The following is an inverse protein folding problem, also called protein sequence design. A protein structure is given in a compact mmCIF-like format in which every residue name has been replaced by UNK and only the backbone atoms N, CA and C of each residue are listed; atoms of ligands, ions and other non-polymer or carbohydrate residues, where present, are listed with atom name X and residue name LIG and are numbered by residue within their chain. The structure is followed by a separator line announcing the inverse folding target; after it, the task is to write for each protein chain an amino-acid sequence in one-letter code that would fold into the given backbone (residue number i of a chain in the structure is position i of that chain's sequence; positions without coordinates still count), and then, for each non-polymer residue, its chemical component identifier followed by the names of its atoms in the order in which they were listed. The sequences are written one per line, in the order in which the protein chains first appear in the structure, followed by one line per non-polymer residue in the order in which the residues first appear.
data_IF_379858072029
#
_entry.id   IF_379858072029
#
_cell.length_a   1.000
_cell.length_b   1.000
_cell.length_c   1.000
_cell.angle_alpha   90.00
_cell.angle_beta   90.00
_cell.angle_gamma   90.00
#
_symmetry.space_group_name_H-M   'P 1'
#
loop_
_entity.id
_entity.type
_entity.pdbx_description
1 polymer ?
#
# COMPACT_ATOMS: atom_id res chain seq x y z
N UNK A 1 -23.85 -22.98 7.27
CA UNK A 1 -23.06 -23.79 8.53
C UNK A 1 -21.47 -23.44 7.66
N UNK A 2 -20.63 -22.54 7.92
CA UNK A 2 -19.43 -22.02 7.61
C UNK A 2 -17.57 -23.11 7.58
N UNK A 3 -18.27 -24.39 7.69
CA UNK A 3 -16.69 -25.21 7.83
C UNK A 3 -16.82 -24.93 6.36
N UNK A 4 -14.96 -25.33 6.19
CA UNK A 4 -15.00 -25.41 4.71
C UNK A 4 -14.43 -26.61 4.28
N UNK A 5 -14.85 -26.81 2.71
CA UNK A 5 -15.25 -27.96 1.89
C UNK A 5 -13.95 -27.84 1.01
N UNK A 6 -13.55 -26.99 0.30
CA UNK A 6 -12.56 -27.07 -0.74
C UNK A 6 -11.82 -25.51 -0.19
N UNK A 7 -10.47 -26.18 -0.74
CA UNK A 7 -9.37 -24.86 -1.20
C UNK A 7 -8.81 -24.98 -2.67
N UNK A 8 -8.69 -24.27 -3.29
CA UNK A 8 -7.93 -24.64 -4.53
C UNK A 8 -7.08 -23.20 -4.77
N UNK A 9 -5.74 -23.65 -4.82
CA UNK A 9 -5.13 -22.43 -5.55
C UNK A 9 -4.71 -22.63 -7.03
N UNK A 10 -4.47 -21.47 -7.94
CA UNK A 10 -3.70 -21.76 -9.28
C UNK A 10 -2.43 -20.37 -9.28
N UNK A 11 -1.94 -20.11 -10.40
CA UNK A 11 -1.46 -19.65 -10.91
C UNK A 11 -2.14 -18.43 -11.56
N UNK A 12 -1.72 -17.02 -11.67
CA UNK A 12 -2.43 -16.12 -12.30
C UNK A 12 -1.33 -15.10 -12.64
N UNK A 13 -1.87 -14.28 -13.40
CA UNK A 13 -0.51 -12.86 -13.46
C UNK A 13 -0.98 -11.40 -12.89
N UNK A 14 -0.11 -10.89 -12.40
CA UNK A 14 -0.10 -9.73 -11.79
C UNK A 14 0.16 -9.01 -13.32
N UNK A 15 -0.14 -7.35 -12.73
CA UNK A 15 -0.12 -6.62 -13.59
C UNK A 15 1.17 -6.11 -14.29
N UNK A 16 2.35 -6.64 -13.87
CA UNK A 16 3.35 -6.53 -14.27
C UNK A 16 3.68 -7.61 -15.65
N UNK A 17 3.15 -8.65 -15.62
CA UNK A 17 2.97 -9.97 -16.25
C UNK A 17 3.71 -11.41 -15.65
N UNK A 18 3.82 -11.10 -14.28
CA UNK A 18 4.33 -12.06 -13.12
C UNK A 18 3.53 -12.98 -12.82
N UNK A 19 3.87 -14.35 -12.58
CA UNK A 19 2.69 -15.16 -12.07
C UNK A 19 2.95 -14.77 -10.12
N UNK A 20 1.75 -14.80 -10.12
CA UNK A 20 1.36 -15.02 -8.79
C UNK A 20 0.34 -15.33 -8.37
N UNK A 21 -0.78 -15.79 -6.94
CA UNK A 21 -1.23 -17.06 -6.36
C UNK A 21 -2.52 -16.45 -6.08
N UNK A 22 -3.55 -17.11 -6.93
CA UNK A 22 -5.41 -16.65 -6.17
C UNK A 22 -5.52 -17.99 -6.20
N UNK A 23 -6.25 -17.67 -5.05
CA UNK A 23 -7.31 -18.92 -4.04
C UNK A 23 -8.47 -18.68 -3.80
N UNK A 24 -9.37 -19.90 -4.45
CA UNK A 24 -10.70 -20.10 -3.79
C UNK A 24 -11.45 -20.59 -2.65
N UNK A 25 -11.80 -20.51 -1.87
CA UNK A 25 -12.27 -20.86 -0.59
C UNK A 25 -13.70 -21.16 -0.76
N UNK A 26 -14.77 -22.51 -0.79
CA UNK A 26 -16.16 -22.56 -0.95
C UNK A 26 -16.26 -23.92 0.62
N UNK A 27 -17.43 -23.33 1.54
CA UNK A 27 -18.14 -23.40 2.13
C UNK A 27 -18.78 -24.38 1.93
N UNK A 28 -19.10 -24.96 3.34
CA UNK A 28 -20.45 -26.11 3.01
C UNK A 28 -22.02 -25.51 3.12
N UNK A 29 -22.00 -24.27 3.09
CA UNK A 29 -23.07 -23.25 2.70
C UNK A 29 -23.41 -23.13 1.12
N UNK A 30 -22.16 -23.34 0.37
CA UNK A 30 -22.21 -23.03 -0.89
C UNK A 30 -21.80 -21.49 -1.25
N UNK A 31 -21.28 -20.31 -0.23
CA UNK A 31 -20.75 -19.38 -0.21
C UNK A 31 -19.09 -19.61 -0.74
N UNK A 32 -18.36 -18.91 -0.99
CA UNK A 32 -17.04 -18.87 -1.69
C UNK A 32 -16.69 -17.33 -1.72
N UNK A 33 -15.16 -17.90 -0.87
CA UNK A 33 -14.40 -16.07 -1.29
C UNK A 33 -13.25 -16.54 -2.31
N UNK A 34 -12.89 -15.33 -3.22
CA UNK A 34 -11.28 -15.26 -4.37
C UNK A 34 -10.43 -14.27 -3.32
N UNK A 35 -9.27 -14.57 -3.68
CA UNK A 35 -8.58 -13.62 -3.15
C UNK A 35 -7.30 -13.93 -4.03
N UNK A 36 -6.59 -12.62 -4.61
CA UNK A 36 -5.31 -12.56 -5.57
C UNK A 36 -4.43 -12.49 -4.31
N UNK A 37 -3.06 -12.17 -4.85
CA UNK A 37 -1.99 -11.82 -3.59
C UNK A 37 -0.91 -10.56 -4.72
N UNK A 38 -0.69 -9.72 -3.80
CA UNK A 38 0.06 -9.04 -4.32
C UNK A 38 1.57 -9.07 -4.73
N UNK A 39 2.24 -8.35 -5.35
CA UNK A 39 3.93 -9.06 -5.10
C UNK A 39 4.57 -7.80 -5.55
N UNK A 40 5.87 -7.51 -4.57
CA UNK A 40 6.32 -6.33 -4.35
C UNK A 40 7.79 -5.76 -5.50
N UNK A 41 7.86 -4.67 -6.10
CA UNK A 41 9.39 -5.10 -7.22
C UNK A 41 10.03 -4.77 -6.15
N UNK A 42 10.16 -4.16 -5.18
CA UNK A 42 11.25 -3.89 -4.34
C UNK A 42 10.69 -4.62 -2.76
N UNK A 43 11.93 -5.23 -1.47
CA UNK A 43 11.28 -6.01 -1.11
C UNK A 43 12.53 -5.72 0.24
N UNK A 44 11.61 -5.25 1.09
CA UNK A 44 12.14 -4.88 2.74
C UNK A 44 12.71 -5.76 3.33
N UNK A 45 14.05 -5.53 4.08
CA UNK A 45 14.74 -7.25 4.25
C UNK A 45 14.05 -7.53 5.18
N UNK A 46 13.14 -7.12 5.97
CA UNK A 46 12.29 -8.15 6.72
C UNK A 46 10.86 -8.19 6.41
N UNK A 47 10.81 -8.37 5.37
CA UNK A 47 9.15 -8.90 5.07
C UNK A 47 8.96 -10.47 5.07
N UNK A 48 7.90 -10.76 5.31
CA UNK A 48 7.51 -12.31 4.95
C UNK A 48 7.99 -12.76 3.50
N UNK A 49 8.40 -13.77 3.59
CA UNK A 49 9.04 -14.15 1.94
C UNK A 49 7.86 -14.46 1.78
N UNK A 50 7.81 -14.47 -0.13
CA UNK A 50 7.50 -14.50 -1.06
C UNK A 50 7.68 -15.63 -2.04
N UNK A 51 7.44 -16.82 -1.50
CA UNK A 51 8.17 -18.38 -2.13
C UNK A 51 7.59 -18.03 -3.94
N UNK A 52 9.01 -18.61 -4.59
CA UNK A 52 9.17 -18.44 -5.91
C UNK A 52 9.87 -19.77 -6.33
N UNK A 53 9.47 -20.12 -7.19
CA UNK A 53 9.80 -21.87 -7.75
C UNK A 53 11.28 -21.56 -7.71
N UNK A 54 11.73 -20.28 -8.55
CA UNK A 54 13.58 -20.84 -8.58
C UNK A 54 13.94 -21.60 -9.87
N UNK A 55 13.05 -21.93 -10.76
CA UNK A 55 12.91 -22.45 -12.01
C UNK A 55 12.79 -21.61 -13.03
N UNK A 56 14.68 -21.40 -13.18
CA UNK A 56 14.77 -20.46 -14.01
C UNK A 56 14.23 -20.70 -16.25
N UNK A 57 13.70 -21.93 -16.17
CA UNK A 57 13.45 -22.31 -17.85
C UNK A 57 11.77 -21.68 -17.45
N UNK A 58 11.37 -21.25 -16.61
CA UNK A 58 9.77 -20.98 -16.38
C UNK A 58 9.45 -19.61 -15.38
N UNK A 59 8.95 -18.52 -16.16
CA UNK A 59 8.71 -17.20 -15.90
C UNK A 59 9.89 -16.40 -15.52
N UNK A 60 11.47 -16.90 -15.94
CA UNK A 60 12.76 -16.70 -15.32
C UNK A 60 12.76 -17.14 -13.68
N UNK A 61 12.64 -18.03 -12.96
CA UNK A 61 12.40 -18.13 -12.12
C UNK A 61 11.02 -17.62 -11.05
N UNK A 62 10.31 -16.67 -11.22
CA UNK A 62 9.16 -16.19 -10.81
C UNK A 62 8.24 -17.41 -10.95
N UNK A 63 7.83 -18.37 -10.82
CA UNK A 63 7.11 -19.06 -11.10
C UNK A 63 6.49 -19.25 -9.65
N UNK A 64 5.38 -19.71 -9.33
CA UNK A 64 4.50 -19.79 -7.96
C UNK A 64 4.51 -21.17 -7.85
N UNK A 65 4.10 -22.62 -8.50
CA UNK A 65 3.58 -23.71 -8.61
C UNK A 65 4.06 -24.35 -7.15
N UNK A 66 5.16 -23.67 -6.67
CA UNK A 66 5.43 -24.62 -5.26
C UNK A 66 4.52 -23.93 -4.36
N UNK A 67 4.01 -22.61 -4.00
CA UNK A 67 3.23 -22.19 -3.17
C UNK A 67 1.89 -22.46 -3.55
N UNK A 68 1.23 -22.66 -4.74
CA UNK A 68 0.08 -23.47 -5.50
C UNK A 68 -0.22 -24.78 -4.65
N UNK A 69 0.71 -25.47 -4.92
CA UNK A 69 0.83 -26.88 -4.70
C UNK A 69 0.67 -26.88 -2.76
N UNK A 70 1.59 -26.30 -1.94
CA UNK A 70 0.85 -25.86 -0.97
C UNK A 70 -0.20 -25.62 -0.39
N UNK A 71 -0.68 -24.71 -0.98
CA UNK A 71 -2.06 -24.82 -0.36
C UNK A 71 -3.29 -25.48 -1.09
N UNK A 72 -3.38 -26.25 -2.16
CA UNK A 72 -3.75 -27.72 -3.05
C UNK A 72 -4.02 -28.83 -1.77
N UNK A 73 -2.74 -28.66 -1.15
CA UNK A 73 -2.35 -30.08 -0.42
C UNK A 73 -2.69 -30.23 1.07
N UNK A 74 -0.69 -28.89 1.81
CA UNK A 74 -0.70 -29.28 3.42
C UNK A 74 -1.63 -27.99 4.08
N UNK A 75 -2.40 -26.88 3.43
CA UNK A 75 -2.86 -26.28 3.82
C UNK A 75 -4.38 -26.66 4.40
N UNK A 76 -4.75 -26.93 2.51
CA UNK A 76 -6.14 -27.93 2.44
C UNK A 76 -6.24 -28.74 3.52
N UNK A 77 -5.45 -29.60 3.90
CA UNK A 77 -5.72 -30.97 4.65
C UNK A 77 -5.51 -29.81 5.98
N UNK A 78 -4.75 -29.07 6.62
CA UNK A 78 -4.74 -28.33 7.44
C UNK A 78 -5.84 -27.89 8.12
N UNK A 79 -6.26 -27.15 6.96
CA UNK A 79 -8.26 -26.61 7.43
C UNK A 79 -9.35 -26.84 6.67
N UNK A 80 -9.36 -28.00 6.42
CA UNK A 80 -10.97 -28.68 6.10
C UNK A 80 -11.83 -28.89 7.04
N UNK A 81 -12.85 -28.70 6.64
CA UNK A 81 -14.04 -29.15 8.48
C UNK A 81 -13.60 -27.93 9.31
N UNK A 82 -12.80 -26.75 9.40
CA UNK A 82 -12.55 -26.06 10.37
C UNK A 82 -13.84 -25.05 9.76
N UNK A 83 -14.02 -23.81 10.93
CA UNK A 83 -14.92 -22.85 10.46
C UNK A 83 -14.57 -21.48 9.98
N UNK A 84 -14.96 -21.11 8.78
CA UNK A 84 -14.11 -20.05 8.46
C UNK A 84 -14.43 -19.10 9.45
N UNK A 85 -15.27 -18.48 10.13
CA UNK A 85 -15.95 -17.51 10.77
C UNK A 85 -14.57 -17.28 11.74
N UNK A 86 -13.68 -18.53 12.19
CA UNK A 86 -12.40 -18.36 13.37
C UNK A 86 -11.31 -17.76 12.45
N UNK A 87 -11.28 -16.38 12.00
CA UNK A 87 -10.50 -16.21 11.32
C UNK A 87 -8.65 -16.77 12.05
N UNK A 88 -9.04 -16.07 13.33
CA UNK A 88 -7.57 -15.74 14.17
C UNK A 88 -6.92 -17.30 14.45
N UNK A 89 -8.19 -18.17 14.23
CA UNK A 89 -7.34 -19.62 14.47
C UNK A 89 -6.83 -20.28 13.34
N UNK A 90 -7.43 -19.61 12.28
CA UNK A 90 -7.62 -20.46 11.15
C UNK A 90 -5.87 -19.86 10.80
N UNK A 91 -5.75 -18.47 10.56
CA UNK A 91 -4.24 -17.70 10.56
C UNK A 91 -2.86 -18.11 11.36
N UNK A 92 -3.39 -18.42 12.13
CA UNK A 92 -2.35 -18.94 13.62
C UNK A 92 -2.44 -20.35 12.98
N UNK A 93 -3.20 -21.39 12.58
CA UNK A 93 -3.13 -22.66 11.80
C UNK A 93 -2.13 -22.56 11.06
N UNK A 94 -2.07 -21.79 9.79
CA UNK A 94 -1.15 -22.05 9.04
C UNK A 94 0.05 -21.45 9.21
N UNK A 95 0.42 -20.22 9.44
CA UNK A 95 2.02 -19.85 11.16
C UNK A 95 2.57 -20.74 11.94
N UNK A 96 2.07 -21.74 12.12
CA UNK A 96 1.61 -22.96 12.89
C UNK A 96 2.14 -24.04 11.90
N UNK A 97 1.72 -24.38 11.11
CA UNK A 97 2.08 -24.57 9.88
C UNK A 97 3.13 -25.28 9.30
N UNK A 98 3.60 -23.50 9.13
CA UNK A 98 4.87 -23.37 8.51
C UNK A 98 6.08 -22.91 9.14
N UNK A 99 5.94 -22.60 10.29
CA UNK A 99 7.36 -23.25 11.48
C UNK A 99 8.07 -22.19 11.28
N UNK A 100 7.82 -21.08 10.49
CA UNK A 100 9.46 -20.74 10.10
C UNK A 100 8.71 -19.17 10.83
N UNK A 101 9.69 -18.11 10.87
CA UNK A 101 9.82 -16.64 11.68
C UNK A 101 9.02 -15.61 10.10
N UNK A 102 9.54 -15.93 9.24
CA UNK A 102 8.92 -15.49 8.03
C UNK A 102 8.32 -16.05 6.83
N UNK A 103 7.81 -17.04 7.43
CA UNK A 103 6.33 -17.96 6.43
C UNK A 103 7.42 -18.07 5.35
N UNK A 104 9.00 -18.60 5.52
CA UNK A 104 9.82 -18.77 4.25
C UNK A 104 9.38 -20.41 3.44
N UNK A 105 8.80 -21.32 4.56
CA UNK A 105 8.54 -22.82 4.10
C UNK A 105 6.80 -22.68 3.08
N UNK A 106 6.36 -22.41 3.53
CA UNK A 106 5.05 -22.46 2.48
C UNK A 106 4.60 -20.92 1.56
N UNK A 107 5.44 -20.08 2.19
CA UNK A 107 5.14 -18.78 1.62
C UNK A 107 3.95 -18.09 1.83
N UNK A 108 4.63 -16.37 2.27
CA UNK A 108 3.08 -16.19 2.90
C UNK A 108 2.28 -15.98 1.70
N UNK A 109 2.40 -15.58 0.51
CA UNK A 109 1.72 -15.43 -0.55
C UNK A 109 1.04 -16.88 -1.10
N UNK A 110 1.28 -17.80 -0.45
CA UNK A 110 0.54 -19.23 -0.39
C UNK A 110 -0.61 -18.86 1.27
N UNK A 111 0.15 -18.45 2.11
CA UNK A 111 -0.99 -18.00 3.34
C UNK A 111 -1.94 -17.00 3.32
N UNK A 112 -1.77 -16.12 2.55
CA UNK A 112 -2.13 -14.72 2.82
C UNK A 112 -3.21 -15.00 1.62
N UNK A 113 -3.28 -15.52 0.26
CA UNK A 113 -4.14 -15.69 -0.57
C UNK A 113 -5.44 -17.00 0.20
N UNK A 114 -4.87 -17.77 0.95
CA UNK A 114 -5.69 -18.55 1.81
C UNK A 114 -6.59 -17.76 3.09
N UNK A 115 -6.39 -16.70 3.66
CA UNK A 115 -6.27 -16.20 4.79
C UNK A 115 -7.63 -14.96 4.26
N UNK A 116 -6.90 -14.10 3.10
CA UNK A 116 -7.98 -13.52 2.27
C UNK A 116 -9.54 -13.94 1.92
N UNK A 117 -9.33 -15.20 1.16
CA UNK A 117 -10.05 -16.11 0.29
C UNK A 117 -10.71 -16.27 1.37
N UNK A 118 -10.91 -16.92 2.76
CA UNK A 118 -11.52 -17.32 4.03
C UNK A 118 -12.48 -16.13 4.24
N UNK A 119 -11.61 -14.94 4.44
CA UNK A 119 -12.53 -13.44 5.01
C UNK A 119 -13.55 -13.34 4.05
N UNK A 120 -13.45 -13.50 2.75
CA UNK A 120 -14.30 -13.07 1.44
C UNK A 120 -15.46 -14.72 2.05
N UNK A 121 -15.20 -15.37 2.28
CA UNK A 121 -16.07 -17.03 1.76
C UNK A 121 -16.90 -16.92 3.26
N UNK A 122 -16.13 -16.15 4.22
CA UNK A 122 -16.92 -15.98 5.93
C UNK A 122 -17.90 -14.60 5.62
N UNK A 123 -17.88 -13.72 4.83
CA UNK A 123 -18.21 -12.50 4.60
C UNK A 123 -19.70 -12.93 3.53
N UNK A 124 -19.21 -13.94 2.73
CA UNK A 124 -20.31 -13.71 1.67
C UNK A 124 -21.07 -14.87 2.73
N UNK A 125 -20.69 -16.28 3.26
CA UNK A 125 -21.79 -16.60 4.15
C UNK A 125 -22.63 -15.72 5.31
N UNK A 126 -21.91 -14.96 5.45
CA UNK A 126 -22.67 -14.09 6.39
C UNK A 126 -23.86 -12.93 5.93
N UNK A 127 -23.46 -13.14 4.42
CA UNK A 127 -24.55 -11.87 3.78
C UNK A 127 -23.91 -11.00 3.78
N UNK A 128 -22.91 -10.44 3.90
CA UNK A 128 -22.02 -9.13 4.27
C UNK A 128 -20.99 -8.76 3.40
N UNK A 129 -21.04 -7.41 2.91
CA UNK A 129 -19.75 -6.78 2.43
C UNK A 129 -18.43 -7.32 2.98
N UNK A 130 -17.00 -7.47 2.32
CA UNK A 130 -15.96 -7.81 3.28
C UNK A 130 -15.67 -6.59 4.36
N UNK A 131 -15.89 -5.24 3.88
CA UNK A 131 -15.84 -4.26 4.72
C UNK A 131 -16.61 -4.41 5.86
N UNK A 132 -17.95 -4.68 5.92
CA UNK A 132 -18.44 -4.59 6.95
C UNK A 132 -18.42 -5.74 8.45
N UNK A 133 -18.01 -7.07 7.39
CA UNK A 133 -17.83 -8.36 8.29
C UNK A 133 -16.52 -8.24 8.47
N UNK A 134 -14.96 -7.39 8.58
CA UNK A 134 -14.02 -7.62 8.76
C UNK A 134 -14.22 -6.24 10.21
N UNK A 135 -14.85 -4.85 9.32
CA UNK A 135 -14.65 -3.92 10.47
C UNK A 135 -15.87 -3.66 11.33
N UNK A 136 -17.07 -4.34 11.09
CA UNK A 136 -18.51 -4.32 11.77
C UNK A 136 -18.90 -3.14 11.59
N UNK A 137 -19.95 -2.60 12.20
CA UNK A 137 -20.73 -1.31 12.74
C UNK A 137 -20.10 -0.21 12.47
N UNK A 138 -18.81 0.10 13.16
CA UNK A 138 -18.35 1.31 12.70
C UNK A 138 -17.60 1.51 11.52
N UNK A 139 -17.26 0.52 10.63
CA UNK A 139 -16.72 0.17 9.15
C UNK A 139 -17.66 1.39 8.37
N UNK A 140 -17.26 2.92 8.18
CA UNK A 140 -17.77 3.55 7.41
C UNK A 140 -17.18 4.84 6.79
N UNK A 141 -15.59 4.96 7.71
CA UNK A 141 -14.69 5.99 6.80
C UNK A 141 -14.24 6.05 5.54
N UNK A 142 -14.55 6.42 4.40
CA UNK A 142 -13.87 6.45 3.02
C UNK A 142 -12.40 6.87 3.46
N UNK A 143 -11.48 6.12 2.92
CA UNK A 143 -10.09 6.99 2.85
C UNK A 143 -10.07 8.16 1.98
N UNK A 144 -8.84 8.81 2.33
CA UNK A 144 -7.79 10.07 1.69
C UNK A 144 -7.12 9.18 0.67
N UNK A 145 -7.61 9.27 -0.62
CA UNK A 145 -6.48 8.48 -1.37
C UNK A 145 -5.21 9.25 -1.97
N UNK A 146 -4.15 8.72 -1.16
CA UNK A 146 -2.57 9.00 -2.36
C UNK A 146 -2.51 9.23 -3.06
N UNK A 147 -2.39 9.93 -4.33
CA UNK A 147 -2.71 9.18 -5.52
C UNK A 147 -0.94 9.29 -6.07
N UNK A 148 -0.48 8.54 -6.62
CA UNK A 148 0.84 8.68 -6.90
C UNK A 148 0.76 9.14 -8.45
N UNK A 149 0.95 10.10 -9.04
CA UNK A 149 0.27 11.15 -10.35
C UNK A 149 2.13 11.16 -11.38
N UNK A 150 3.51 11.27 -10.63
CA UNK A 150 4.55 11.24 -10.95
C UNK A 150 5.79 10.55 -10.29
N UNK A 151 6.13 9.47 -11.25
CA UNK A 151 7.45 8.38 -10.56
C UNK A 151 8.71 8.85 -10.65
N UNK A 152 9.70 8.68 -10.33
CA UNK A 152 11.25 8.70 -10.13
C UNK A 152 11.77 7.90 -9.63
N UNK A 153 12.53 7.76 -9.15
CA UNK A 153 13.58 6.27 -8.39
C UNK A 153 13.34 5.22 -8.91
N UNK A 154 13.48 4.54 -8.07
CA UNK A 154 13.27 2.83 -8.50
C UNK A 154 11.88 2.57 -9.90
N UNK A 155 11.07 3.13 -9.48
CA UNK A 155 9.63 3.19 -10.57
C UNK A 155 9.82 3.79 -12.17
N UNK A 156 11.03 4.62 -12.19
CA UNK A 156 11.24 5.51 -13.48
C UNK A 156 12.41 4.91 -13.87
N UNK A 157 12.87 5.30 -15.07
CA UNK A 157 14.11 5.35 -15.96
C UNK A 157 14.65 6.60 -16.16
N UNK A 158 14.56 7.35 -15.13
CA UNK A 158 14.87 9.13 -15.40
C UNK A 158 15.71 9.91 -13.61
N UNK A 159 16.46 10.69 -14.01
CA UNK A 159 16.97 11.38 -12.85
C UNK A 159 16.25 12.09 -11.83
N UNK A 160 15.12 11.59 -10.94
CA UNK A 160 14.90 11.93 -10.05
C UNK A 160 15.22 10.83 -8.91
N UNK A 161 15.34 11.19 -8.10
CA UNK A 161 15.22 10.10 -6.70
C UNK A 161 14.90 10.04 -6.40
N UNK A 162 13.40 10.71 -5.70
CA UNK A 162 12.80 10.38 -5.05
C UNK A 162 11.71 9.01 -5.77
N UNK A 163 11.06 8.33 -5.16
CA UNK A 163 9.94 7.07 -6.15
C UNK A 163 8.74 7.64 -6.49
N UNK A 164 7.92 8.29 -5.70
CA UNK A 164 6.42 8.84 -5.69
C UNK A 164 6.41 10.14 -5.46
N UNK A 165 5.65 11.14 -6.71
CA UNK A 165 4.77 12.57 -6.16
C UNK A 165 3.09 11.99 -6.31
N UNK A 166 2.57 12.07 -4.86
CA UNK A 166 1.20 11.98 -4.80
C UNK A 166 0.72 13.19 -4.75
N UNK A 167 -0.68 13.39 -4.66
CA UNK A 167 -1.64 14.32 -4.92
C UNK A 167 -3.22 13.71 -3.86
N UNK A 168 -3.36 14.61 -2.78
CA UNK A 168 -4.13 14.03 -1.77
C UNK A 168 -5.26 14.90 -1.73
N UNK A 169 -6.37 14.88 -2.41
CA UNK A 169 -7.48 15.68 -2.42
C UNK A 169 -8.22 15.64 -1.11
N UNK A 170 -8.09 16.57 -0.23
CA UNK A 170 -8.41 16.23 1.74
C UNK A 170 -9.55 17.23 1.36
N UNK A 171 -9.59 18.41 0.48
CA UNK A 171 -10.60 19.56 0.44
C UNK A 171 -12.02 18.81 -0.27
N UNK A 172 -11.96 17.62 -0.92
CA UNK A 172 -12.72 16.51 -1.49
C UNK A 172 -14.23 16.75 -0.11
N UNK A 173 -15.51 16.84 -0.69
CA UNK A 173 -16.63 16.56 0.05
C UNK A 173 -16.91 14.41 0.14
N UNK A 174 -16.57 14.25 -1.04
CA UNK A 174 -17.03 12.74 -1.10
C UNK A 174 -15.56 11.89 -1.65
N UNK A 175 -15.62 10.38 -1.35
CA UNK A 175 -14.64 9.39 -2.11
C UNK A 175 -14.90 10.29 -3.36
N UNK A 176 -15.88 9.81 -3.82
CA UNK A 176 -16.20 10.09 -5.43
C UNK A 176 -15.37 11.16 -6.16
N UNK A 177 -15.94 12.60 -5.36
CA UNK A 177 -15.23 13.78 -5.48
C UNK A 177 -13.71 14.07 -5.34
N UNK A 178 -12.62 13.09 -4.93
CA UNK A 178 -11.86 13.35 -4.44
C UNK A 178 -11.11 12.71 -5.65
N UNK A 179 -11.78 11.56 -6.07
CA UNK A 179 -11.90 10.18 -7.36
C UNK A 179 -11.47 11.19 -8.64
N UNK A 180 -12.55 11.85 -8.94
CA UNK A 180 -12.75 13.13 -10.02
C UNK A 180 -12.02 14.01 -9.95
N UNK A 181 -11.33 14.79 -8.80
CA UNK A 181 -10.12 15.66 -8.60
C UNK A 181 -9.19 15.38 -9.14
N UNK A 182 -8.38 13.71 -8.62
CA UNK A 182 -7.21 13.25 -9.10
C UNK A 182 -7.22 12.83 -10.46
N UNK A 183 -8.70 12.30 -11.06
CA UNK A 183 -8.38 11.72 -12.92
C UNK A 183 -8.13 13.79 -13.09
N UNK A 184 -9.29 14.90 -12.92
CA UNK A 184 -8.60 16.04 -13.55
C UNK A 184 -7.49 16.23 -13.27
N UNK A 185 -6.94 16.32 -12.21
CA UNK A 185 -5.70 16.93 -12.04
C UNK A 185 -4.10 15.71 -13.02
N UNK A 186 -5.07 14.39 -13.18
CA UNK A 186 -3.69 13.67 -13.75
C UNK A 186 -3.97 13.88 -15.25
N UNK A 187 -4.84 14.23 -16.12
CA UNK A 187 -4.89 15.01 -17.09
C UNK A 187 -4.73 16.78 -17.25
N UNK A 188 -4.58 17.41 -16.64
CA UNK A 188 -3.92 18.31 -16.47
C UNK A 188 -2.40 18.16 -16.15
N UNK A 189 -1.96 17.17 -15.63
CA UNK A 189 -0.48 17.10 -15.82
C UNK A 189 -0.13 16.56 -16.98
N UNK A 190 -0.69 15.80 -17.70
CA UNK A 190 -0.40 14.91 -19.25
C UNK A 190 -0.04 16.20 -20.25
N UNK A 191 -1.55 16.85 -19.58
CA UNK A 191 -1.47 18.27 -21.15
C UNK A 191 -0.08 19.30 -20.37
N UNK A 192 0.26 19.38 -19.34
CA UNK A 192 1.84 19.66 -19.26
C UNK A 192 2.67 19.79 -19.34
N UNK A 193 3.21 18.36 -19.30
CA UNK A 193 3.84 17.48 -19.78
C UNK A 193 4.62 17.54 -21.24
N UNK A 194 2.67 17.22 -22.17
CA UNK A 194 2.99 17.04 -23.05
C UNK A 194 3.88 18.86 -24.19
N UNK A 195 2.80 19.61 -23.10
CA UNK A 195 3.11 21.18 -23.51
C UNK A 195 4.57 21.24 -23.72
N UNK A 196 5.32 20.59 -22.93
CA UNK A 196 6.69 21.19 -22.22
C UNK A 196 7.62 20.10 -22.84
N UNK A 197 7.26 19.48 -23.92
CA UNK A 197 8.44 18.46 -24.44
C UNK A 197 8.98 17.02 -23.93
N UNK A 198 7.95 16.76 -22.48
CA UNK A 198 7.71 15.91 -21.67
C UNK A 198 7.72 14.54 -22.36
N UNK A 199 8.15 13.33 -22.16
CA UNK A 199 7.14 11.91 -22.43
C UNK A 199 6.01 11.54 -20.78
N UNK A 200 5.06 11.23 -21.73
CA UNK A 200 3.94 11.23 -20.78
C UNK A 200 3.73 9.62 -21.02
N UNK A 201 4.25 8.93 -20.63
CA UNK A 201 4.19 7.29 -20.58
C UNK A 201 4.01 7.13 -19.46
N UNK A 202 3.30 5.70 -18.67
CA UNK A 202 2.90 5.55 -17.36
C UNK A 202 3.93 4.08 -17.13
N UNK A 203 4.05 4.60 -15.64
CA UNK A 203 4.83 3.78 -14.77
C UNK A 203 3.88 2.31 -14.14
N UNK A 204 4.42 1.53 -13.72
CA UNK A 204 3.99 0.44 -13.47
C UNK A 204 2.82 0.24 -12.01
N UNK A 205 2.46 1.54 -11.34
CA UNK A 205 1.67 2.29 -10.82
C UNK A 205 0.76 3.24 -11.49
N UNK A 206 1.03 3.64 -12.88
CA UNK A 206 0.01 4.22 -13.91
C UNK A 206 0.34 5.61 -13.63
N UNK A 207 1.46 6.33 -12.73
CA UNK A 207 1.94 7.88 -12.70
C UNK A 207 2.68 8.03 -14.36
N UNK A 208 2.97 9.22 -14.74
CA UNK A 208 3.82 9.72 -15.85
C UNK A 208 4.91 9.21 -15.22
N UNK A 209 6.26 9.27 -15.78
CA UNK A 209 7.93 8.94 -15.61
C UNK A 209 8.17 9.73 -16.63
N UNK A 210 8.63 10.84 -16.62
CA UNK A 210 8.97 12.14 -17.12
C UNK A 210 11.01 12.50 -17.26
N UNK A 211 11.17 13.04 -17.70
CA UNK A 211 12.52 13.32 -17.71
C UNK A 211 12.80 14.55 -17.16
N UNK A 212 12.43 14.94 -15.97
CA UNK A 212 12.97 15.84 -15.23
C UNK A 212 14.11 16.12 -14.52
N UNK A 213 14.70 17.81 -14.31
CA UNK A 213 15.80 17.75 -14.19
C UNK A 213 16.01 17.26 -12.09
N UNK A 214 15.21 16.92 -12.02
CA UNK A 214 15.01 16.35 -9.98
C UNK A 214 13.72 16.93 -9.32
N UNK A 215 13.58 17.01 -7.82
CA UNK A 215 12.53 16.77 -6.82
C UNK A 215 11.91 17.87 -7.02
N UNK A 216 12.39 19.22 -7.11
CA UNK A 216 11.55 20.15 -7.36
C UNK A 216 11.19 20.30 -8.52
N UNK A 217 11.58 20.46 -9.42
CA UNK A 217 11.54 20.08 -10.81
C UNK A 217 9.57 19.54 -11.02
N UNK A 218 9.93 18.00 -10.63
CA UNK A 218 8.45 17.15 -10.40
C UNK A 218 7.49 17.83 -9.78
N UNK A 219 8.04 18.36 -8.23
CA UNK A 219 7.04 19.21 -7.52
C UNK A 219 6.27 20.17 -7.93
N UNK A 220 6.99 21.06 -9.21
CA UNK A 220 6.56 22.14 -9.67
C UNK A 220 5.73 21.85 -10.68
N UNK A 221 5.97 20.31 -11.37
CA UNK A 221 5.07 20.08 -12.40
C UNK A 221 3.32 19.28 -11.56
N UNK A 222 3.76 18.65 -10.34
CA UNK A 222 2.37 18.75 -9.84
C UNK A 222 1.56 19.64 -9.64
N UNK A 223 2.37 20.86 -8.86
CA UNK A 223 1.47 22.19 -8.57
C UNK A 223 1.27 22.65 -9.35
N UNK A 224 1.76 23.26 -10.40
CA UNK A 224 0.91 23.46 -11.65
C UNK A 224 0.19 22.24 -12.16
N UNK A 225 0.19 21.30 -12.21
CA UNK A 225 -1.12 20.68 -12.59
C UNK A 225 -2.39 20.53 -11.83
N UNK A 226 -1.93 20.83 -10.37
CA UNK A 226 -3.67 20.80 -9.73
C UNK A 226 -3.87 22.64 -9.82
N UNK A 227 -3.24 23.32 -9.80
CA UNK A 227 -3.37 24.46 -10.13
C UNK A 227 -4.17 24.56 -11.86
N UNK A 228 -3.50 23.96 -12.60
CA UNK A 228 -4.40 23.96 -13.97
C UNK A 228 -5.56 23.14 -14.11
N UNK A 229 -5.96 22.37 -13.30
CA UNK A 229 -7.51 21.74 -12.54
C UNK A 229 -8.19 22.62 -12.09
N UNK A 230 -7.67 23.75 -11.91
CA UNK A 230 -8.53 25.20 -11.29
C UNK A 230 -8.90 24.48 -9.48
N UNK A 231 -8.08 23.68 -8.79
CA UNK A 231 -8.14 23.32 -7.56
C UNK A 231 -7.02 24.16 -6.76
N UNK A 232 -7.24 24.64 -5.55
CA UNK A 232 -6.24 25.54 -4.32
C UNK A 232 -5.21 24.55 -4.17
N UNK A 233 -3.88 24.29 -4.30
CA UNK A 233 -2.65 24.04 -3.63
C UNK A 233 -2.85 24.37 -1.85
N UNK A 234 -2.09 23.06 -1.41
CA UNK A 234 -2.52 23.58 0.36
C UNK A 234 -3.94 23.61 0.94
N UNK A 235 -4.92 24.27 -0.13
CA UNK A 235 -6.28 24.06 0.29
C UNK A 235 -6.88 23.04 0.39
N UNK A 236 -7.62 22.94 -0.92
CA UNK A 236 -8.60 21.95 -1.85
C UNK A 236 -7.16 20.63 -1.81
N UNK A 237 -6.08 20.22 -2.58
CA UNK A 237 -5.30 19.17 -2.56
C UNK A 237 -3.92 19.64 -2.01
N UNK A 238 -3.24 18.85 -1.51
CA UNK A 238 -2.62 18.57 -0.70
C UNK A 238 -1.07 17.23 -1.40
N UNK A 239 0.02 17.69 -1.28
CA UNK A 239 0.94 16.87 -1.46
C UNK A 239 1.65 15.54 -0.46
N UNK A 240 1.96 14.62 -1.24
CA UNK A 240 2.76 13.92 -0.48
C UNK A 240 3.70 12.75 -1.15
N UNK A 241 4.84 12.34 -0.72
CA UNK A 241 6.17 12.00 -1.46
C UNK A 241 6.67 10.60 -0.75
N UNK A 242 6.80 9.83 -1.65
CA UNK A 242 7.53 8.20 -1.36
C UNK A 242 9.08 8.42 -1.49
N UNK A 243 10.16 8.87 -1.20
CA UNK A 243 11.26 8.79 -1.21
C UNK A 243 12.27 7.59 -1.09
N UNK A 244 11.61 6.96 -0.80
CA UNK A 244 12.36 4.90 -0.38
C UNK A 244 13.57 5.17 -0.63
N UNK A 245 13.97 5.95 0.14
CA UNK A 245 15.40 6.28 0.35
C UNK A 245 16.81 5.27 0.80
N UNK A 246 15.73 3.77 0.87
CA UNK A 246 17.16 2.76 1.18
C UNK A 246 17.36 2.48 -0.83
N UNK A 247 16.78 3.04 -1.27
CA UNK A 247 17.25 2.75 -2.76
C UNK A 247 18.74 3.44 -2.66
N UNK A 248 19.28 4.69 -2.37
CA UNK A 248 20.10 6.20 -2.75
C UNK A 248 20.91 5.53 -1.58
N UNK A 249 20.67 4.84 -0.74
CA UNK A 249 21.56 4.59 0.72
C UNK A 249 22.42 3.97 0.61
N UNK A 250 23.85 4.41 0.78
CA UNK A 250 25.36 3.53 0.97
C UNK A 250 26.17 3.88 1.72
N UNK A 251 26.95 3.45 1.86
CA UNK A 251 27.81 3.90 2.97
C UNK A 251 27.95 4.66 3.99
N UNK A 252 26.62 5.12 4.35
CA UNK A 252 26.20 5.98 5.19
C UNK A 252 25.92 7.25 5.25
N UNK A 253 25.57 7.98 3.90
CA UNK A 253 25.65 8.51 3.11
C UNK A 253 24.23 8.42 2.10
N UNK A 254 23.21 9.48 2.09
CA UNK A 254 22.35 9.42 1.11
C UNK A 254 22.87 10.40 -0.43
N UNK A 255 22.73 9.46 -1.63
CA UNK A 255 23.27 9.76 -2.49
C UNK A 255 22.20 9.86 -3.66
N UNK A 256 21.71 10.92 -4.00
CA UNK A 256 20.37 12.09 -4.49
C UNK A 256 21.98 12.50 -5.85
N UNK A 257 21.71 11.60 -7.43
CA UNK A 257 21.97 11.02 -7.81
C UNK A 257 21.67 12.62 -8.92
N UNK A 258 20.13 12.34 -9.33
CA UNK A 258 19.54 13.29 -10.25
C UNK A 258 19.75 15.05 -9.60
N UNK A 259 20.37 15.20 -8.29
CA UNK A 259 20.71 16.78 -7.58
C UNK A 259 22.21 16.84 -7.45
N UNK A 260 23.11 15.87 -7.78
CA UNK A 260 24.67 16.12 -7.42
C UNK A 260 24.90 16.05 -6.13
N UNK A 261 24.56 15.50 -5.25
CA UNK A 261 24.32 15.72 -3.74
C UNK A 261 24.80 14.58 -2.86
N UNK A 262 25.40 14.56 -1.91
CA UNK A 262 25.68 13.38 -0.91
C UNK A 262 25.25 14.28 0.31
N UNK A 263 24.79 13.49 0.87
CA UNK A 263 24.21 14.26 2.39
C UNK A 263 24.20 13.07 3.55
N UNK A 264 24.44 13.50 4.46
CA UNK A 264 24.09 12.52 6.17
C UNK A 264 22.75 12.68 6.44
N UNK A 265 22.24 11.72 7.08
CA UNK A 265 20.70 11.61 7.77
C UNK A 265 19.94 13.12 8.12
N UNK A 266 21.19 13.70 9.06
CA UNK A 266 20.45 15.00 9.03
C UNK A 266 20.77 16.20 8.34
N UNK A 267 21.68 16.13 7.04
CA UNK A 267 21.40 17.29 5.78
C UNK A 267 20.17 17.02 5.00
N UNK A 268 19.57 15.30 5.36
CA UNK A 268 18.20 14.79 4.41
C UNK A 268 17.40 15.53 4.81
N UNK A 269 17.27 15.08 6.50
CA UNK A 269 16.16 15.88 7.28
C UNK A 269 15.78 17.13 7.11
N UNK A 270 17.04 17.89 6.88
CA UNK A 270 17.16 19.36 6.99
C UNK A 270 16.28 19.44 5.51
N UNK A 271 16.83 18.72 4.27
CA UNK A 271 16.23 19.29 2.79
C UNK A 271 14.92 18.61 2.90
N UNK A 272 13.94 17.78 3.62
CA UNK A 272 13.11 17.67 3.28
C UNK A 272 12.14 18.96 4.47
N UNK A 273 12.33 19.40 5.74
CA UNK A 273 12.25 20.50 6.47
C UNK A 273 11.84 21.66 5.10
N UNK A 274 12.64 21.80 4.13
CA UNK A 274 13.13 23.01 3.47
C UNK A 274 12.20 22.30 2.55
N UNK A 275 11.45 21.12 1.69
CA UNK A 275 10.61 21.29 1.08
C UNK A 275 9.34 21.23 1.57
N UNK A 276 9.13 21.16 2.75
CA UNK A 276 7.68 21.50 3.54
C UNK A 276 7.51 23.16 3.54
N UNK A 277 8.69 23.59 4.02
CA UNK A 277 8.37 24.96 3.80
C UNK A 277 7.91 25.40 2.39
N UNK A 278 8.19 24.85 1.48
CA UNK A 278 7.97 25.66 0.06
C UNK A 278 6.93 25.12 -0.59
N UNK A 279 6.64 23.45 -0.34
CA UNK A 279 5.12 22.70 -0.71
C UNK A 279 4.27 22.81 0.23
N UNK A 280 3.22 22.53 -0.18
CA UNK A 280 2.06 21.49 1.00
C UNK A 280 2.29 20.28 1.44
N UNK A 281 3.93 19.84 1.28
CA UNK A 281 3.76 18.40 1.78
C UNK A 281 3.06 17.93 3.07
N UNK A 282 1.88 16.88 3.22
CA UNK A 282 1.92 16.31 4.49
C UNK A 282 1.85 15.14 4.64
N UNK A 283 2.88 14.45 4.07
CA UNK A 283 3.27 13.24 4.03
C UNK A 283 4.34 12.96 3.42
N UNK A 284 5.51 12.32 4.23
CA UNK A 284 6.82 11.63 3.91
C UNK A 284 6.97 10.13 3.76
N UNK A 285 6.72 9.76 3.13
CA UNK A 285 7.38 7.73 3.20
C UNK A 285 8.65 7.90 3.08
N UNK A 286 9.16 6.70 4.00
CA UNK A 286 10.27 6.19 3.93
C UNK A 286 11.08 7.29 3.37
N UNK A 287 11.80 8.00 4.39
CA UNK A 287 12.18 9.47 4.63
C UNK A 287 13.66 9.44 4.71
N UNK A 288 13.99 8.08 5.13
CA UNK A 288 15.44 7.60 5.65
C UNK A 288 15.30 6.11 5.50
N UNK A 289 16.26 5.85 5.06
CA UNK A 289 16.89 4.20 5.14
C UNK A 289 15.95 3.15 6.30
N UNK A 290 15.83 1.91 6.23
CA UNK A 290 15.40 1.09 6.88
C UNK A 290 15.53 0.84 7.85
N UNK A 291 16.85 0.76 8.18
CA UNK A 291 17.76 0.42 9.44
C UNK A 291 18.38 2.08 9.89
N UNK A 292 18.75 2.73 9.46
CA UNK A 292 19.30 4.26 9.66
C UNK A 292 17.87 5.04 11.17
N UNK A 293 18.13 3.94 11.85
CA UNK A 293 17.00 4.61 13.02
C UNK A 293 17.29 5.91 14.01
N UNK A 294 18.69 6.28 13.95
CA UNK A 294 19.05 7.37 14.48
C UNK A 294 18.74 8.80 13.12
N UNK A 295 18.57 8.67 11.90
CA UNK A 295 18.54 9.96 10.95
C UNK A 295 17.13 9.78 11.44
N UNK A 296 16.06 8.52 11.10
CA UNK A 296 14.48 8.54 11.05
C UNK A 296 14.13 9.59 12.56
N UNK A 297 15.39 9.19 13.48
CA UNK A 297 14.35 10.05 15.43
C UNK A 297 14.47 11.59 14.98
N UNK A 298 16.02 12.02 14.04
CA UNK A 298 16.50 13.46 13.94
C UNK A 298 15.44 13.72 13.00
N UNK A 299 14.92 13.42 11.97
CA UNK A 299 13.73 13.37 11.10
C UNK A 299 12.58 13.82 11.99
N UNK A 300 11.88 13.17 12.72
CA UNK A 300 10.76 13.42 13.37
C UNK A 300 10.75 14.12 14.31
N UNK A 301 11.97 14.54 15.20
CA UNK A 301 11.66 15.41 15.55
C UNK A 301 11.81 16.83 15.24
N UNK A 302 12.30 17.20 14.03
CA UNK A 302 12.23 17.91 12.92
C UNK A 302 11.30 18.45 12.63
N UNK A 303 10.32 17.45 11.85
CA UNK A 303 8.96 17.64 11.17
C UNK A 303 7.63 17.07 11.62
N UNK A 304 8.13 15.85 12.01
CA UNK A 304 6.78 15.00 12.77
C UNK A 304 5.66 15.69 13.10
N UNK A 305 6.23 16.94 14.17
CA UNK A 305 4.65 17.56 14.66
C UNK A 305 3.66 18.10 13.38
N UNK A 306 4.15 18.16 12.60
CA UNK A 306 3.66 19.35 11.23
C UNK A 306 3.21 17.91 9.88
N UNK A 307 4.04 17.32 9.80
CA UNK A 307 4.19 16.18 8.63
C UNK A 307 4.06 14.84 9.51
N UNK A 308 2.95 14.31 8.09
CA UNK A 308 2.81 12.33 8.27
C UNK A 308 4.37 11.93 8.02
N UNK A 309 5.19 11.42 9.16
CA UNK A 309 6.16 10.35 8.78
C UNK A 309 5.56 8.75 8.55
N UNK A 310 5.75 8.33 7.12
CA UNK A 310 5.01 7.12 7.27
C UNK A 310 6.37 5.76 6.86
N UNK A 311 6.34 5.04 7.90
CA UNK A 311 7.42 3.87 7.52
C UNK A 311 6.90 2.80 6.58
N UNK A 312 7.34 2.53 5.60
CA UNK A 312 6.96 1.37 4.78
C UNK A 312 8.17 0.24 4.84
N UNK A 313 9.30 0.28 4.06
CA UNK A 313 10.38 -0.41 5.01
C UNK A 313 10.68 -0.65 5.86
N UNK A 314 10.54 0.19 6.69
CA UNK A 314 10.83 0.82 8.18
C UNK A 314 10.82 -0.35 9.35
N UNK A 315 9.02 -0.59 9.09
CA UNK A 315 8.19 -1.65 9.90
C UNK A 315 7.59 -2.43 8.98
N UNK A 316 7.29 -2.73 7.71
CA UNK A 316 7.12 -3.71 6.60
C UNK A 316 5.72 -4.32 7.62
N UNK A 317 5.26 -3.49 8.13
CA UNK A 317 3.52 -4.10 8.36
C UNK A 317 3.65 -4.99 9.66
N UNK A 318 5.01 -5.06 10.13
CA UNK A 318 5.26 -5.89 11.72
C UNK A 318 4.91 -5.48 12.63
N UNK A 319 4.20 -5.83 13.79
CA UNK A 319 3.82 -5.24 14.57
C UNK A 319 5.18 -5.18 15.69
N UNK A 320 5.82 -6.05 15.77
CA UNK A 320 7.07 -5.86 16.53
C UNK A 320 8.53 -4.76 15.92
N UNK A 321 8.28 -4.39 14.54
CA UNK A 321 9.15 -3.27 14.36
C UNK A 321 8.16 -1.89 14.64
N UNK A 322 6.94 -2.51 14.03
CA UNK A 322 6.27 -0.67 14.94
C UNK A 322 6.49 -0.48 16.16
N UNK A 323 6.70 -1.42 16.88
CA UNK A 323 6.63 -1.20 18.26
C UNK A 323 7.99 -0.93 18.85
N UNK A 324 9.03 -1.22 18.50
CA UNK A 324 10.06 -0.65 18.53
C UNK A 324 9.96 0.87 17.99
N UNK A 325 9.59 0.98 16.87
CA UNK A 325 9.31 2.47 16.63
C UNK A 325 8.64 3.58 17.36
N UNK A 326 7.66 2.81 17.61
CA UNK A 326 6.46 3.98 18.90
C UNK A 326 7.83 4.18 20.23
N UNK A 327 8.39 2.80 20.53
CA UNK A 327 9.14 2.98 21.92
C UNK A 327 10.27 4.14 21.56
N UNK A 328 10.95 4.08 20.23
CA UNK A 328 12.10 5.43 19.96
C UNK A 328 11.16 6.49 19.61
N UNK A 329 9.79 7.02 19.71
CA UNK A 329 9.28 8.44 19.09
C UNK A 329 9.71 8.32 18.00
N UNK A 330 9.96 7.38 16.43
CA UNK A 330 10.50 7.57 15.55
C UNK A 330 8.97 6.91 14.35
N UNK A 331 9.14 8.24 13.57
CA UNK A 331 7.47 7.87 12.46
C UNK A 331 6.70 8.47 13.12
N UNK A 332 5.57 8.37 12.70
CA UNK A 332 4.23 8.84 13.45
C UNK A 332 3.14 8.18 12.62
N UNK A 333 3.10 7.24 11.72
CA UNK A 333 2.34 6.57 10.62
C UNK A 333 3.14 5.18 10.16
N UNK A 334 2.56 4.45 9.48
CA UNK A 334 3.04 2.82 9.43
C UNK A 334 2.24 2.80 7.97
N UNK A 335 2.45 2.24 6.78
CA UNK A 335 2.47 1.71 5.68
C UNK A 335 1.98 0.26 5.84
N UNK A 336 0.70 -0.18 5.43
CA UNK A 336 0.27 -1.66 5.62
C UNK A 336 0.00 -2.24 4.57
N UNK A 337 0.65 -3.29 4.08
CA UNK A 337 0.77 -4.25 2.81
C UNK A 337 0.45 -5.35 3.83
N UNK A 338 -0.47 -5.65 2.86
CA UNK A 338 -1.31 -7.46 3.57
C UNK A 338 0.17 -8.46 3.60
N UNK A 339 0.75 -8.59 2.37
CA UNK A 339 1.39 -9.65 1.98
C UNK A 339 3.03 -9.35 2.53
N UNK A 340 3.41 -8.18 3.34
CA UNK A 340 4.60 -8.18 3.70
C UNK A 340 4.60 -8.86 5.35
N UNK A 341 3.40 -9.04 5.95
CA UNK A 341 2.79 -9.86 7.05
C UNK A 341 2.58 -11.34 6.93
N UNK A 342 1.55 -11.49 5.57
CA UNK A 342 1.18 -12.79 5.35
C UNK A 342 -0.36 -13.06 5.73
N UNK A 343 -0.76 -12.38 7.06
CA UNK A 343 -1.94 -12.85 6.98
C UNK A 343 -3.08 -11.84 7.50
N UNK A 344 -4.64 -11.65 7.22
CA UNK A 344 -5.37 -10.76 7.70
C UNK A 344 -5.37 -10.73 9.20
N UNK A 345 -5.11 -11.40 9.99
CA UNK A 345 -5.23 -11.46 10.94
C UNK A 345 -3.72 -10.16 11.88
N UNK A 346 -2.62 -10.49 11.29
CA UNK A 346 -1.22 -9.79 11.82
C UNK A 346 -1.52 -8.70 11.17
N UNK A 347 -2.25 -8.04 9.64
CA UNK A 347 -2.82 -6.82 9.02
C UNK A 347 -3.24 -6.29 10.12
N UNK A 348 -4.59 -6.60 10.64
CA UNK A 348 -5.31 -5.69 11.76
C UNK A 348 -4.99 -5.83 12.99
N UNK A 349 -3.60 -6.78 13.44
CA UNK A 349 -2.94 -6.16 14.56
C UNK A 349 -1.55 -4.94 14.59
N UNK A 350 -1.62 -4.81 13.41
CA UNK A 350 -0.01 -3.95 12.73
C UNK A 350 -1.66 -2.57 12.81
N UNK A 351 -2.64 -2.73 12.30
CA UNK A 351 -3.53 -1.35 12.24
C UNK A 351 -3.55 -1.07 13.18
N UNK A 352 -4.27 -1.30 14.06
CA UNK A 352 -4.97 -1.93 15.80
C UNK A 352 -3.54 -1.24 16.68
N UNK A 353 -2.26 -2.10 16.70
CA UNK A 353 -0.83 -1.37 17.25
C UNK A 353 -0.88 0.48 17.31
N UNK A 354 -0.94 0.77 15.96
CA UNK A 354 -0.93 2.12 15.08
C UNK A 354 -1.75 2.99 16.04
N UNK A 355 -2.94 2.54 15.71
CA UNK A 355 -4.67 3.42 16.55
C UNK A 355 -3.69 3.67 17.89
N UNK A 356 -3.80 2.55 18.37
CA UNK A 356 -3.84 2.49 19.75
C UNK A 356 -2.38 3.65 20.44
N UNK A 357 -1.79 3.70 19.37
CA UNK A 357 -0.71 4.47 19.46
C UNK A 357 -0.31 5.81 19.04
N UNK A 358 -1.50 5.97 18.68
CA UNK A 358 -1.50 7.46 17.85
C UNK A 358 -0.60 8.05 16.59
N UNK A 359 -0.07 6.52 15.90
CA UNK A 359 -0.02 6.61 14.90
C UNK A 359 -1.24 6.39 13.87
N UNK A 360 -1.09 6.87 12.42
CA UNK A 360 -1.71 6.98 11.51
C UNK A 360 -1.67 5.23 10.85
N UNK A 361 -2.06 4.99 9.79
CA UNK A 361 -2.05 3.61 9.04
C UNK A 361 -3.00 4.63 7.62
N UNK A 362 -1.72 3.63 6.46
CA UNK A 362 -2.09 4.09 4.87
C UNK A 362 -2.28 2.46 4.70
N UNK A 363 -3.55 2.04 3.94
CA UNK A 363 -3.63 0.81 3.52
C UNK A 363 -2.89 1.21 1.87
N UNK A 364 -2.40 0.37 1.93
CA UNK A 364 -1.73 0.15 0.12
C UNK A 364 -1.46 -0.98 -0.23
N UNK A 365 -1.26 -0.82 -1.36
CA UNK A 365 -0.80 -1.76 -2.66
C UNK A 365 0.36 -1.98 -3.08
N UNK A 366 0.87 -2.73 -3.54
CA UNK A 366 1.85 -3.20 -4.25
C UNK A 366 2.59 -2.57 -5.46
N UNK A 367 3.67 -3.24 -6.50
CA UNK A 367 3.66 -2.28 -7.36
C UNK A 367 3.81 -3.58 -8.61
N UNK A 368 3.48 -4.51 -8.21
CA UNK A 368 2.94 -6.12 -8.67
C UNK A 368 1.48 -6.10 -8.05
N UNK A 369 0.33 -5.31 -9.16
CA UNK A 369 -1.13 -5.87 -8.30
C UNK A 369 -1.81 -6.69 -8.99
N UNK A 370 -2.88 -7.03 -8.74
CA UNK A 370 -4.40 -7.74 -9.38
C UNK A 370 -5.57 -6.82 -9.58
N UNK A 371 -6.54 -7.34 -9.83
CA UNK A 371 -8.01 -7.16 -9.92
C UNK A 371 -8.48 -7.31 -8.33
N UNK A 372 -7.83 -7.99 -7.60
CA UNK A 372 -8.30 -7.59 -6.05
C UNK A 372 -8.50 -6.54 -5.92
N UNK A 373 -9.65 -6.34 -4.85
CA UNK A 373 -10.42 -5.33 -4.22
C UNK A 373 -9.48 -5.54 -2.34
N UNK A 374 -9.46 -6.68 -2.17
CA UNK A 374 -9.74 -6.24 -0.76
C UNK A 374 -8.68 -5.10 0.03
N UNK A 375 -7.82 -4.44 -0.17
CA UNK A 375 -7.38 -3.45 0.30
C UNK A 375 -8.31 -2.40 0.17
N UNK A 376 -9.12 -1.93 -0.59
CA UNK A 376 -9.71 -1.47 -0.83
C UNK A 376 -11.18 -1.56 0.75
N UNK A 377 -11.89 -2.76 0.79
CA UNK A 377 -12.51 -2.78 2.07
C UNK A 377 -12.06 -2.80 3.41
N UNK A 378 -10.12 -3.29 3.10
CA UNK A 378 -9.82 -3.37 4.46
C UNK A 378 -9.29 -1.94 5.10
N UNK A 379 -8.99 -0.63 4.39
CA UNK A 379 -9.14 0.83 4.21
C UNK A 379 -10.43 1.24 5.22
N UNK A 380 -11.38 0.66 5.02
CA UNK A 380 -13.07 1.14 5.16
C UNK A 380 -13.34 0.34 6.33
N UNK A 381 -12.53 -0.95 6.37
CA UNK A 381 -12.97 -1.60 7.75
C UNK A 381 -11.84 -1.33 8.68
N UNK A 382 -11.31 -0.96 8.84
CA UNK A 382 -10.27 -0.63 9.79
C UNK A 382 -10.27 0.88 10.26
N UNK A 383 -10.91 1.88 9.63
CA UNK A 383 -11.30 3.27 9.48
C UNK A 383 -9.75 3.52 9.40
N UNK A 384 -8.52 3.28 8.86
CA UNK A 384 -7.27 3.90 8.72
C UNK A 384 -7.63 5.47 8.15
N UNK A 385 -8.54 5.54 7.51
CA UNK A 385 -8.65 6.90 6.78
C UNK A 385 -7.65 7.32 5.53
N UNK A 386 -7.05 6.58 5.30
CA UNK A 386 -6.01 6.48 3.86
C UNK A 386 -5.64 5.51 3.36
N UNK A 387 -5.73 5.55 1.94
CA UNK A 387 -4.89 4.73 0.75
C UNK A 387 -4.17 5.33 -0.02
N UNK A 388 -2.93 4.20 -0.41
CA UNK A 388 -2.02 4.15 -1.37
C UNK A 388 -2.11 3.03 -2.86
N UNK A 389 -2.68 3.62 -3.61
CA UNK A 389 -3.17 2.32 -4.19
C UNK A 389 -2.92 2.94 -5.58
N UNK A 390 -1.52 3.49 -5.92
CA UNK A 390 -1.09 4.35 -7.40
C UNK A 390 -2.12 5.27 -7.84
N UNK A 391 -2.06 5.43 -9.42
CA UNK A 391 -2.69 6.49 -10.55
C UNK A 391 -3.62 6.50 -10.90
N UNK A 392 -4.39 6.99 -11.23
CA UNK A 392 -6.05 7.44 -11.83
C UNK A 392 -6.23 6.46 -13.26
N UNK A 393 -5.06 5.85 -13.87
CA UNK A 393 -4.62 4.92 -14.92
C UNK A 393 -4.34 3.47 -14.30
N UNK A 394 -4.44 2.44 -15.79
CA UNK A 394 -4.30 1.11 -15.02
C UNK A 394 -5.25 0.26 -14.32
N UNK A 395 -5.86 -0.96 -14.93
CA UNK A 395 -7.49 -1.10 -14.31
C UNK A 395 -6.96 -1.84 -13.22
N UNK A 396 -5.24 -2.34 -12.36
CA UNK A 396 -5.17 -2.98 -11.26
C UNK A 396 -5.31 -2.04 -10.31
N UNK A 397 -5.20 -0.89 -10.95
CA UNK A 397 -5.23 0.42 -9.48
C UNK A 397 -6.78 0.85 -9.74
N UNK A 398 -7.51 1.19 -10.52
CA UNK A 398 -8.53 1.63 -11.02
C UNK A 398 -9.65 1.05 -9.96
N UNK A 399 -9.48 -0.58 -9.68
CA UNK A 399 -10.46 -1.53 -9.62
C UNK A 399 -10.47 -1.24 -8.10
N UNK A 400 -9.46 -0.61 -7.42
CA UNK A 400 -9.27 -0.15 -5.74
C UNK A 400 -10.55 0.77 -5.61
N UNK A 401 -10.19 2.08 -6.32
CA UNK A 401 -11.05 3.42 -6.32
C UNK A 401 -12.54 3.12 -6.75
N UNK A 402 -12.48 2.08 -7.81
CA UNK A 402 -13.79 2.00 -7.93
C UNK A 402 -14.41 0.81 -6.95
N UNK A 403 -13.90 0.35 -6.25
CA UNK A 403 -14.71 -0.35 -5.01
C UNK A 403 -14.92 0.44 -4.05
N UNK A 404 -13.92 1.48 -3.52
CA UNK A 404 -14.24 2.36 -2.76
C UNK A 404 -15.49 3.25 -2.71
N UNK A 405 -15.74 3.09 -4.59
CA UNK A 405 -17.17 4.07 -5.25
C UNK A 405 -18.10 3.80 -4.67
N UNK A 406 -18.29 1.89 -4.71
CA UNK A 406 -19.02 1.51 -4.67
C UNK A 406 -19.65 1.32 -3.02
N UNK A 407 -18.48 1.20 -1.96
CA UNK A 407 -18.73 1.19 -0.80
C UNK A 407 -19.58 2.48 -0.22
N UNK A 408 -18.85 3.82 -1.02
CA UNK A 408 -19.78 5.15 -0.57
C UNK A 408 -20.97 5.11 -1.23
N UNK A 409 -21.21 4.42 -2.05
CA UNK A 409 -22.94 3.96 -2.58
C UNK A 409 -23.46 3.26 -1.74
N UNK A 410 -22.95 2.04 -1.21
CA UNK A 410 -23.62 1.34 -0.69
C UNK A 410 -23.93 1.70 0.90
N UNK A 411 -22.85 2.66 1.54
CA UNK A 411 -22.82 3.35 2.52
C UNK A 411 -24.41 4.21 3.10
N UNK A 412 -24.27 5.05 1.79
CA UNK A 412 -25.09 6.09 1.27
C UNK A 412 -24.76 6.98 2.44
N UNK A 413 -25.66 7.50 2.86
CA UNK A 413 -25.92 8.64 4.10
C UNK A 413 -24.72 8.60 5.29
N UNK A 414 -24.03 7.38 5.45
CA UNK A 414 -23.91 7.01 6.56
C UNK A 414 -22.30 6.86 6.42
N UNK A 415 -21.95 6.84 4.92
CA UNK A 415 -20.67 7.22 4.48
C UNK A 415 -19.63 8.74 4.87
N UNK A 416 -18.72 8.38 5.11
CA UNK A 416 -17.77 9.69 5.73
C UNK A 416 -16.75 9.49 5.09
N UNK A 417 -16.26 10.69 4.09
CA UNK A 417 -15.05 11.47 3.32
C UNK A 417 -13.99 11.86 4.93
N UNK A 418 -12.39 10.60 4.89
CA UNK A 418 -11.95 11.24 5.88
C UNK A 418 -11.18 12.85 5.63
N UNK A 419 -10.94 12.93 4.12
CA UNK A 419 -10.74 14.61 4.41
C UNK A 419 -9.74 14.93 4.95
N UNK A 420 -10.21 16.69 5.83
CA UNK A 420 -9.46 17.15 6.44
C UNK A 420 -8.76 16.49 7.41
N UNK A 421 -9.37 15.40 8.29
CA UNK A 421 -9.02 15.13 9.49
C UNK A 421 -7.92 14.41 9.13
N UNK A 422 -7.64 13.84 8.28
CA UNK A 422 -5.97 12.94 7.87
C UNK A 422 -4.61 14.65 8.01
N UNK A 423 -5.36 15.84 8.14
CA UNK A 423 -3.99 17.14 8.58
C UNK A 423 -4.13 17.11 9.49
N UNK A 424 -4.64 16.50 10.63
CA UNK A 424 -4.24 16.43 12.15
C UNK A 424 -3.44 15.47 12.92
N UNK A 425 -2.58 14.73 12.30
CA UNK A 425 -1.86 13.78 12.48
C UNK A 425 -0.79 14.36 13.47
#
# INVERSE_FOLDING_TARGET
MSAIVDIHAREILDSRGNPTVEVDVELESGAVGRAAVPSGASTGAFEAVELRDGDALRYGGKGVLDAVNFVNTEIFEALSGMDADEQVLLDERMIELDGTGDKGRLGANAILGVSLAMAKAAADNAGLPLYRYVGGASARLLPVPMMNILNGGAHADNPIDFQEFMVMPVGAETFSHAVQWGSEIFHSLRARLSKAGHNTNIGDEGGFAPDLGGTRDALDFVVGAIEGAGFRVGEDVYLAIDAASTEFFKNGNYHLKGEDKICSGEELASYYSELCENYPIISIEDGLAEDDWAGWKVLTDAIGDKVQLVGDDLFVTNPTRLSEGIKRGIANSVLIKVNQIGTLTETLAAVDLAHKSSYTAVMSHRSGETEDTSIADLAVATNCGQIKTGSLARSDRLAKYNQLIRIEEQLGPAAHYAGRSVLSA
#
